data_IF_190741107617
#
_entry.id   IF_190741107617
#
_cell.length_a   1.000
_cell.length_b   1.000
_cell.length_c   1.000
_cell.angle_alpha   90.00
_cell.angle_beta   90.00
_cell.angle_gamma   90.00
#
_symmetry.space_group_name_H-M   'P 1'
#
loop_
_entity.id
_entity.type
_entity.pdbx_description
1 polymer ?
#
# COMPACT_ATOMS: atom_id res chain seq x y z
N UNK A 1 -29.69 9.58 39.89
CA UNK A 1 -28.94 10.44 39.48
C UNK A 1 -27.55 10.04 40.24
N UNK A 2 -26.22 10.72 39.38
CA UNK A 2 -25.15 10.39 40.08
C UNK A 2 -24.00 9.03 39.55
N UNK A 3 -23.73 8.90 38.62
CA UNK A 3 -22.37 7.51 38.44
C UNK A 3 -21.27 9.23 38.29
N UNK A 4 -20.01 8.64 39.21
CA UNK A 4 -19.25 9.62 39.13
C UNK A 4 -17.97 9.34 38.44
N UNK A 5 -17.17 10.32 37.48
CA UNK A 5 -16.31 9.69 36.65
C UNK A 5 -15.35 9.53 37.58
N UNK A 6 -14.78 8.21 37.30
CA UNK A 6 -12.96 8.05 37.97
C UNK A 6 -12.11 8.29 36.49
N UNK A 7 -10.93 9.32 36.66
CA UNK A 7 -9.98 10.06 36.35
C UNK A 7 -8.89 9.24 36.21
N UNK A 8 -8.19 9.41 34.98
CA UNK A 8 -7.27 8.31 34.18
C UNK A 8 -5.67 9.44 35.08
N UNK A 9 -5.48 8.82 36.06
CA UNK A 9 -3.95 8.81 36.24
C UNK A 9 -3.32 7.56 37.23
N UNK A 10 -2.76 6.80 36.29
CA UNK A 10 -1.17 6.23 37.29
C UNK A 10 -0.70 5.11 36.06
N UNK A 11 0.46 6.02 34.89
CA UNK A 11 1.39 5.56 34.23
C UNK A 11 2.19 5.06 34.90
N UNK A 12 2.71 4.23 34.84
CA UNK A 12 4.20 3.18 36.13
C UNK A 12 5.33 3.50 34.85
N UNK A 13 6.32 3.89 35.87
CA UNK A 13 7.47 4.55 35.54
C UNK A 13 8.40 3.02 35.28
N UNK A 14 8.90 3.56 34.17
CA UNK A 14 10.49 2.51 33.40
C UNK A 14 11.30 3.60 33.93
N UNK A 15 12.76 2.89 34.50
CA UNK A 15 13.58 3.73 34.89
C UNK A 15 14.75 3.57 33.20
N UNK A 16 15.60 4.96 33.53
CA UNK A 16 16.23 5.73 32.62
C UNK A 16 17.67 4.85 32.53
N UNK A 17 17.76 4.67 30.85
CA UNK A 17 19.14 4.18 31.10
C UNK A 17 19.99 4.74 30.39
N UNK A 18 21.00 5.25 31.86
CA UNK A 18 22.25 6.23 31.73
C UNK A 18 23.32 5.71 31.26
N UNK A 19 23.99 6.16 29.91
CA UNK A 19 25.01 6.03 29.04
C UNK A 19 25.87 7.09 29.98
N UNK A 20 26.76 6.50 30.75
CA UNK A 20 28.23 6.84 31.20
C UNK A 20 29.07 5.82 31.67
N UNK A 21 30.07 5.58 30.80
CA UNK A 21 31.89 5.10 31.03
C UNK A 21 32.06 4.35 29.91
N UNK A 22 33.03 4.60 28.74
CA UNK A 22 34.21 4.12 28.97
C UNK A 22 34.65 5.27 27.60
N UNK A 23 35.68 5.83 28.31
CA UNK A 23 36.86 6.68 27.40
C UNK A 23 37.94 7.00 28.73
N UNK A 24 39.20 5.89 28.35
CA UNK A 24 40.27 6.21 29.19
C UNK A 24 41.63 5.21 28.98
N UNK A 25 42.25 4.73 27.93
CA UNK A 25 43.21 4.86 28.40
C UNK A 25 44.34 4.64 27.53
N UNK A 26 45.40 5.92 26.83
CA UNK A 26 46.79 5.54 26.89
C UNK A 26 46.63 5.55 25.11
N UNK A 27 48.01 7.01 24.88
CA UNK A 27 48.73 7.46 24.21
C UNK A 27 49.94 6.80 23.93
N UNK A 28 51.11 6.49 22.78
CA UNK A 28 52.03 6.96 22.82
C UNK A 28 52.79 6.74 21.39
N UNK A 29 53.37 6.82 20.74
CA UNK A 29 54.72 7.04 19.97
C UNK A 29 54.28 6.25 18.63
N UNK A 30 55.29 7.46 17.43
CA UNK A 30 55.78 7.19 16.29
C UNK A 30 55.47 7.77 15.25
N UNK A 31 56.99 8.93 15.43
CA UNK A 31 57.22 9.56 14.61
C UNK A 31 57.99 9.08 13.10
N UNK A 32 57.83 9.43 11.94
CA UNK A 32 58.64 9.99 10.80
C UNK A 32 57.78 9.57 9.28
N UNK A 33 57.93 10.78 7.97
CA UNK A 33 58.22 10.48 6.96
C UNK A 33 57.20 11.15 6.17
N UNK A 34 57.12 12.41 5.87
CA UNK A 34 57.13 13.19 4.83
C UNK A 34 57.19 12.47 3.63
N UNK A 35 55.91 12.21 2.57
CA UNK A 35 56.71 12.28 0.91
C UNK A 35 54.97 13.26 -0.24
N UNK A 36 55.84 14.57 -0.43
CA UNK A 36 54.86 14.58 -1.36
C UNK A 36 54.69 14.16 -2.25
N UNK A 37 53.01 14.14 -2.84
CA UNK A 37 52.85 13.86 -4.64
C UNK A 37 51.95 14.73 -4.74
N UNK A 38 51.68 15.31 -6.04
CA UNK A 38 50.85 16.35 -6.53
C UNK A 38 49.88 16.15 -7.47
N UNK A 39 49.15 16.53 -8.11
CA UNK A 39 47.84 16.36 -8.73
C UNK A 39 46.68 15.36 -9.17
N UNK A 40 45.13 15.31 -9.43
CA UNK A 40 45.13 16.06 -10.52
C UNK A 40 43.10 16.32 -10.44
N UNK A 41 42.94 17.54 -10.55
CA UNK A 41 41.54 17.51 -10.50
C UNK A 41 40.91 16.71 -11.72
N UNK A 42 40.05 15.91 -11.78
CA UNK A 42 38.98 15.46 -12.88
C UNK A 42 37.63 16.18 -11.83
N UNK A 43 36.93 17.14 -12.85
CA UNK A 43 35.60 16.55 -12.60
C UNK A 43 34.19 15.34 -12.80
N UNK A 44 34.05 15.79 -11.34
CA UNK A 44 32.69 14.13 -10.76
C UNK A 44 31.75 14.53 -12.35
N UNK A 45 31.51 14.09 -13.14
CA UNK A 45 30.41 13.34 -13.98
C UNK A 45 29.47 13.44 -12.86
N UNK A 46 28.27 13.96 -13.16
CA UNK A 46 27.01 13.37 -12.89
C UNK A 46 25.96 12.52 -13.29
N UNK A 47 26.13 11.51 -12.24
CA UNK A 47 25.60 10.12 -12.17
C UNK A 47 24.17 10.01 -12.46
N UNK A 48 24.10 9.65 -13.71
CA UNK A 48 22.41 9.98 -14.21
C UNK A 48 21.85 8.25 -13.06
N UNK A 49 20.70 8.55 -13.05
CA UNK A 49 20.11 7.38 -12.15
C UNK A 49 20.34 6.16 -13.72
N UNK A 50 20.56 4.84 -13.22
CA UNK A 50 20.50 3.36 -13.88
C UNK A 50 18.98 3.21 -13.86
N UNK A 51 19.30 3.59 -16.00
CA UNK A 51 18.07 3.03 -16.71
C UNK A 51 17.51 1.85 -16.15
N UNK A 52 16.73 1.30 -15.33
CA UNK A 52 16.19 -0.04 -15.39
C UNK A 52 15.29 -0.38 -16.67
N UNK A 53 15.91 -1.70 -17.54
CA UNK A 53 15.45 -1.73 -18.25
C UNK A 53 15.12 -3.02 -17.96
N UNK A 54 13.55 -3.05 -17.91
CA UNK A 54 12.74 -4.46 -17.60
C UNK A 54 12.90 -4.96 -18.87
N UNK A 55 13.05 -6.48 -19.28
CA UNK A 55 13.06 -7.40 -20.30
C UNK A 55 11.45 -7.59 -20.34
N UNK A 56 11.35 -7.98 -21.87
CA UNK A 56 10.20 -8.03 -22.63
C UNK A 56 10.49 -9.41 -22.21
N UNK A 57 9.01 -10.15 -21.60
CA UNK A 57 8.70 -11.36 -20.92
C UNK A 57 8.28 -11.55 -19.28
N UNK A 58 8.58 -10.90 -18.65
CA UNK A 58 8.13 -11.02 -17.29
C UNK A 58 6.76 -11.12 -16.88
N UNK A 59 6.33 -12.53 -17.32
CA UNK A 59 4.89 -12.61 -16.68
C UNK A 59 5.26 -12.72 -15.00
N UNK A 60 4.17 -11.61 -14.74
CA UNK A 60 3.78 -10.64 -13.92
C UNK A 60 4.02 -11.80 -12.40
N UNK A 61 4.47 -11.02 -11.02
CA UNK A 61 4.42 -11.61 -10.04
C UNK A 61 3.26 -11.46 -9.66
N UNK A 62 2.32 -11.51 -9.77
CA UNK A 62 1.01 -11.75 -8.89
C UNK A 62 0.80 -12.66 -8.20
N UNK A 63 0.87 -13.87 -8.55
CA UNK A 63 0.75 -15.38 -7.71
C UNK A 63 1.79 -15.41 -7.00
N UNK A 64 2.80 -14.80 -6.51
CA UNK A 64 3.52 -15.19 -5.07
C UNK A 64 2.61 -15.42 -3.53
N UNK A 65 2.42 -16.64 -3.04
CA UNK A 65 1.79 -16.46 -2.03
C UNK A 65 1.77 -15.22 -0.95
N UNK A 66 0.88 -14.60 -1.03
CA UNK A 66 1.18 -13.42 0.57
C UNK A 66 0.50 -14.44 1.74
N UNK A 67 1.82 -14.40 2.53
CA UNK A 67 1.99 -15.06 4.23
C UNK A 67 1.01 -15.34 4.62
N UNK A 68 1.13 -16.44 5.50
CA UNK A 68 -0.19 -16.75 6.17
C UNK A 68 -0.53 -15.39 6.80
N UNK A 69 -1.93 -15.64 6.65
CA UNK A 69 -2.81 -14.35 7.32
C UNK A 69 -2.94 -14.83 8.59
N UNK A 70 -2.64 -14.34 9.50
CA UNK A 70 -2.89 -14.52 10.83
C UNK A 70 -4.41 -14.53 11.27
N UNK A 71 -5.38 -15.74 11.65
CA UNK A 71 -6.52 -15.76 11.85
C UNK A 71 -7.52 -15.79 10.73
N UNK A 72 -6.95 -16.07 9.71
CA UNK A 72 -8.15 -15.09 8.36
C UNK A 72 -7.45 -16.82 7.37
N UNK A 73 -8.85 -17.55 7.14
CA UNK A 73 -9.07 -18.49 6.16
C UNK A 73 -9.19 -18.04 4.68
N UNK A 74 -8.46 -17.66 3.97
CA UNK A 74 -8.17 -17.01 2.73
C UNK A 74 -9.07 -17.64 1.86
N UNK A 75 -10.43 -17.13 1.03
CA UNK A 75 -11.27 -17.95 0.16
C UNK A 75 -10.06 -18.24 -1.07
N UNK A 76 -10.30 -19.25 -1.28
CA UNK A 76 -9.63 -20.02 -2.47
C UNK A 76 -10.36 -20.01 -4.11
N UNK A 77 -9.48 -19.37 -5.05
CA UNK A 77 -9.79 -19.21 -6.49
C UNK A 77 -8.92 -17.90 -6.95
N UNK A 78 -8.10 -18.39 -7.99
CA UNK A 78 -8.26 -17.47 -9.36
C UNK A 78 -8.61 -17.03 -10.23
N UNK A 79 -8.24 -16.25 -10.53
CA UNK A 79 -9.46 -15.43 -11.92
C UNK A 79 -8.45 -14.44 -12.88
N UNK A 80 -8.08 -15.06 -14.19
CA UNK A 80 -7.79 -13.64 -15.13
C UNK A 80 -9.16 -12.58 -15.68
N UNK A 81 -8.62 -11.24 -14.72
CA UNK A 81 -9.35 -11.15 -15.27
C UNK A 81 -8.76 -10.27 -16.49
N UNK A 82 -9.57 -9.88 -17.55
CA UNK A 82 -9.57 -9.09 -18.92
C UNK A 82 -8.75 -7.47 -18.70
N UNK A 83 -7.47 -7.76 -19.12
CA UNK A 83 -7.52 -6.23 -18.93
C UNK A 83 -8.12 -4.95 -19.54
N UNK A 84 -8.85 -3.79 -18.71
CA UNK A 84 -9.35 -2.98 -19.00
C UNK A 84 -8.32 -1.56 -19.33
N UNK A 85 -8.33 -1.13 -20.31
CA UNK A 85 -7.55 0.27 -21.11
C UNK A 85 -7.82 1.26 -20.32
N UNK A 86 -7.04 1.96 -19.15
CA UNK A 86 -7.37 3.07 -18.62
C UNK A 86 -6.84 4.72 -19.09
N UNK A 87 -7.80 5.67 -18.83
CA UNK A 87 -7.56 6.55 -19.48
C UNK A 87 -6.02 7.07 -19.26
N UNK A 88 -5.13 6.69 -17.72
CA UNK A 88 -3.99 7.01 -17.70
C UNK A 88 -3.89 5.54 -16.81
N UNK A 89 -2.57 4.85 -17.52
CA UNK A 89 -2.06 3.52 -16.56
C UNK A 89 -0.94 4.04 -15.30
N UNK A 90 -2.05 3.90 -14.47
CA UNK A 90 -1.73 4.04 -12.65
C UNK A 90 -0.47 2.60 -12.14
N UNK A 91 1.07 3.53 -12.36
CA UNK A 91 1.58 2.08 -11.64
C UNK A 91 1.79 1.67 -9.89
N UNK A 92 0.20 0.73 -9.71
CA UNK A 92 0.51 0.79 -8.50
C UNK A 92 1.73 -0.67 -7.20
N UNK A 93 2.74 -1.00 -8.35
CA UNK A 93 3.91 -1.63 -8.01
C UNK A 93 4.41 0.28 -7.81
N UNK A 94 4.88 0.87 -8.48
CA UNK A 94 6.07 2.42 -8.21
C UNK A 94 4.73 2.60 -6.77
N UNK A 95 3.96 2.80 -6.56
CA UNK A 95 3.52 3.50 -5.39
C UNK A 95 3.40 2.54 -4.56
N UNK A 96 2.79 1.32 -4.61
CA UNK A 96 2.76 0.38 -2.97
C UNK A 96 4.28 -0.13 -2.76
N UNK A 97 5.01 -0.96 -4.21
CA UNK A 97 5.86 -1.71 -3.76
C UNK A 97 7.46 -1.12 -3.82
N UNK A 98 7.25 -0.03 -4.97
CA UNK A 98 8.41 0.35 -4.64
C UNK A 98 9.14 1.76 -3.81
N UNK A 99 7.53 2.70 -3.62
CA UNK A 99 7.86 3.91 -2.62
C UNK A 99 7.00 3.42 -1.65
N UNK A 100 6.67 2.39 -0.91
CA UNK A 100 5.74 1.73 0.17
C UNK A 100 4.68 3.13 0.59
N UNK A 101 3.88 3.38 -0.74
CA UNK A 101 3.04 4.48 -0.09
C UNK A 101 1.85 3.08 -0.32
N UNK A 102 1.38 3.39 1.29
CA UNK A 102 0.41 2.66 2.23
C UNK A 102 -1.22 2.93 1.21
N UNK A 103 -1.85 1.90 1.45
CA UNK A 103 -3.16 1.62 0.39
C UNK A 103 -4.11 2.33 0.84
N UNK A 104 -4.41 2.80 2.36
CA UNK A 104 -5.53 3.71 2.80
C UNK A 104 -4.91 5.15 2.61
N UNK A 105 -3.65 5.13 2.23
CA UNK A 105 -3.56 6.97 1.64
C UNK A 105 -3.76 7.16 0.58
N UNK A 106 -4.29 6.47 -0.23
CA UNK A 106 -5.33 6.83 -1.50
C UNK A 106 -6.59 6.35 -1.76
N UNK A 107 -6.87 5.22 -0.81
CA UNK A 107 -8.12 4.57 -0.78
C UNK A 107 -9.09 4.73 0.51
N UNK A 108 -8.76 6.41 0.66
CA UNK A 108 -9.50 6.77 2.10
C UNK A 108 -10.70 5.93 3.14
N UNK A 109 -11.34 5.64 2.17
CA UNK A 109 -12.86 5.44 2.46
C UNK A 109 -12.87 3.92 2.75
N UNK A 110 -11.86 2.97 2.42
CA UNK A 110 -11.98 1.81 2.54
C UNK A 110 -12.41 1.80 3.86
N UNK A 111 -12.06 2.11 4.68
CA UNK A 111 -11.70 1.93 6.53
C UNK A 111 -13.67 2.92 7.01
N UNK A 112 -14.16 2.67 6.18
CA UNK A 112 -15.22 3.71 7.10
C UNK A 112 -16.67 4.09 5.81
N UNK A 113 -16.27 3.60 4.95
CA UNK A 113 -17.53 3.35 3.72
C UNK A 113 -18.05 2.41 2.87
N UNK A 114 -18.89 1.89 2.73
CA UNK A 114 -19.51 0.78 1.73
C UNK A 114 -18.16 0.63 0.68
N UNK A 115 -17.79 1.92 -0.12
CA UNK A 115 -17.18 1.59 -0.94
C UNK A 115 -15.91 2.65 -0.22
N UNK A 116 -14.95 2.48 -1.19
CA UNK A 116 -13.37 2.13 -1.30
C UNK A 116 -13.03 3.75 -2.13
N UNK A 117 -13.45 3.73 -2.85
CA UNK A 117 -13.75 5.00 -3.90
C UNK A 117 -12.22 5.43 -4.63
N UNK A 118 -11.79 5.50 -5.94
CA UNK A 118 -10.69 6.51 -6.07
C UNK A 118 -10.55 7.84 -5.77
N UNK A 119 -9.08 7.76 -5.57
CA UNK A 119 -8.78 9.30 -5.21
C UNK A 119 -9.08 10.57 -6.10
N UNK A 120 -9.75 11.61 -5.62
CA UNK A 120 -9.60 12.65 -6.11
C UNK A 120 -8.37 13.53 -6.69
N UNK A 121 -8.83 13.79 -7.98
CA UNK A 121 -7.22 14.44 -8.78
C UNK A 121 -6.17 15.43 -7.81
N UNK A 122 -6.90 16.22 -6.65
CA UNK A 122 -5.57 16.93 -5.92
C UNK A 122 -5.03 15.38 -5.34
N UNK A 123 -5.29 14.35 -5.09
CA UNK A 123 -4.46 13.77 -4.32
C UNK A 123 -3.08 13.26 -5.23
N UNK A 124 -3.35 13.15 -6.41
CA UNK A 124 -2.44 13.03 -7.31
C UNK A 124 -1.25 14.42 -7.73
N UNK A 125 -1.74 15.03 -7.27
CA UNK A 125 -1.10 16.43 -7.72
C UNK A 125 -0.53 16.58 -6.67
N UNK A 126 -0.59 16.82 -5.49
CA UNK A 126 -0.12 16.62 -3.88
C UNK A 126 1.32 16.09 -4.39
N UNK A 127 1.72 15.29 -4.91
CA UNK A 127 3.02 15.05 -5.12
C UNK A 127 3.70 15.22 -6.85
N UNK A 128 2.86 15.52 -7.69
CA UNK A 128 3.10 15.24 -8.79
C UNK A 128 3.07 16.44 -9.63
N UNK A 129 2.90 17.46 -9.13
CA UNK A 129 3.30 18.87 -9.14
C UNK A 129 4.58 19.06 -9.11
N UNK A 130 5.46 18.17 -8.43
CA UNK A 130 7.34 18.10 -8.80
C UNK A 130 7.27 16.83 -8.87
N UNK A 131 7.02 15.54 -8.89
CA UNK A 131 7.50 14.59 -9.62
C UNK A 131 7.11 14.58 -10.55
N UNK A 132 8.27 13.74 -11.13
CA UNK A 132 7.92 13.04 -12.61
C UNK A 132 7.05 13.78 -13.90
N UNK A 133 7.41 15.25 -13.45
CA UNK A 133 6.37 15.94 -14.38
C UNK A 133 6.62 16.09 -15.89
N UNK A 134 7.66 15.46 -16.50
CA UNK A 134 8.19 15.53 -17.62
C UNK A 134 7.20 14.52 -18.33
N UNK A 135 6.82 13.49 -17.35
CA UNK A 135 6.52 12.07 -18.40
C UNK A 135 5.25 12.20 -18.64
N UNK A 136 5.09 11.48 -19.95
CA UNK A 136 3.56 11.94 -20.76
C UNK A 136 2.56 11.50 -19.80
N UNK A 137 2.69 10.27 -18.96
CA UNK A 137 1.49 9.61 -17.75
C UNK A 137 1.20 11.02 -17.23
N UNK A 138 2.03 11.85 -16.74
CA UNK A 138 1.74 12.53 -15.56
C UNK A 138 1.19 13.91 -16.36
N UNK A 139 1.87 14.65 -17.61
CA UNK A 139 0.96 15.57 -18.30
C UNK A 139 -0.07 14.95 -18.70
N UNK A 140 -0.53 14.14 -19.04
CA UNK A 140 -2.21 13.94 -19.11
C UNK A 140 -2.80 13.93 -17.99
N UNK A 141 -2.13 13.58 -16.47
CA UNK A 141 -3.06 13.89 -15.44
C UNK A 141 -2.57 15.37 -14.84
N UNK A 142 -1.99 16.28 -15.23
CA UNK A 142 -1.83 17.52 -15.19
C UNK A 142 -3.03 18.33 -15.98
N UNK A 143 -3.29 17.82 -17.22
CA UNK A 143 -4.04 18.32 -18.07
C UNK A 143 -5.97 17.95 -17.43
N UNK A 144 -6.07 16.84 -16.70
CA UNK A 144 -7.20 17.07 -16.00
C UNK A 144 -7.32 17.39 -15.22
N UNK A 145 -6.16 17.53 -14.64
CA UNK A 145 -6.16 18.74 -12.92
C UNK A 145 -6.58 20.23 -13.21
N UNK A 146 -5.96 21.06 -14.76
CA UNK A 146 -6.21 22.18 -14.89
C UNK A 146 -7.16 22.46 -15.60
N UNK A 147 -8.39 21.23 -15.99
CA UNK A 147 -9.12 21.27 -16.74
C UNK A 147 -10.53 21.15 -15.60
N UNK A 148 -9.76 21.06 -14.13
CA UNK A 148 -10.34 20.58 -13.10
C UNK A 148 -11.84 19.27 -13.32
N UNK A 149 -11.65 18.45 -14.09
CA UNK A 149 -11.69 17.03 -14.47
C UNK A 149 -11.30 16.07 -13.56
N UNK A 150 -11.72 14.70 -13.29
CA UNK A 150 -11.24 13.52 -12.87
C UNK A 150 -11.20 12.99 -13.98
N UNK A 151 -9.78 12.06 -14.64
CA UNK A 151 -9.57 11.11 -15.35
C UNK A 151 -10.83 10.09 -15.31
N UNK A 152 -11.39 9.71 -16.12
CA UNK A 152 -12.51 9.02 -16.58
C UNK A 152 -12.09 7.30 -16.30
N UNK A 153 -11.99 7.31 -15.29
CA UNK A 153 -11.40 5.55 -14.94
C UNK A 153 -12.42 4.90 -14.99
N UNK A 154 -12.03 3.41 -15.30
CA UNK A 154 -12.56 2.34 -15.67
C UNK A 154 -12.67 1.31 -14.84
N UNK A 155 -13.29 1.01 -13.96
CA UNK A 155 -13.91 0.14 -12.93
C UNK A 155 -13.32 -1.59 -13.06
N UNK A 156 -12.36 -1.75 -12.51
CA UNK A 156 -12.11 -2.82 -12.67
C UNK A 156 -12.71 -4.38 -11.75
N UNK A 157 -13.31 -4.25 -11.13
CA UNK A 157 -14.34 -4.79 -9.90
C UNK A 157 -15.37 -4.39 -9.73
N UNK A 158 -16.51 -4.80 -10.96
CA UNK A 158 -17.90 -4.48 -10.94
C UNK A 158 -18.89 -5.25 -10.24
N UNK A 159 -19.63 -5.43 -8.97
CA UNK A 159 -20.57 -6.50 -8.52
C UNK A 159 -21.79 -6.28 -9.26
N UNK A 160 -22.73 -7.31 -9.44
CA UNK A 160 -23.93 -6.52 -9.76
C UNK A 160 -25.03 -5.43 -8.09
N UNK A 161 -25.50 -4.81 -9.25
CA UNK A 161 -26.34 -3.66 -8.06
C UNK A 161 -27.22 -4.24 -7.08
N UNK A 162 -27.45 -5.31 -7.31
CA UNK A 162 -28.29 -6.26 -6.47
C UNK A 162 -27.82 -6.70 -5.42
N UNK A 163 -26.18 -6.43 -4.80
CA UNK A 163 -25.31 -6.55 -4.12
C UNK A 163 -24.76 -5.86 -3.18
N UNK A 164 -24.70 -5.93 -2.08
CA UNK A 164 -24.11 -4.38 -1.02
C UNK A 164 -22.86 -5.28 -0.82
N UNK A 165 -21.91 -5.01 -0.79
CA UNK A 165 -20.55 -5.17 -0.74
C UNK A 165 -20.07 -4.11 -0.10
N UNK A 166 -19.56 -4.09 1.34
CA UNK A 166 -19.14 -2.85 2.45
C UNK A 166 -17.58 -2.68 3.09
N UNK A 167 -16.80 -2.05 1.97
CA UNK A 167 -15.21 -2.16 2.51
C UNK A 167 -14.96 -2.26 3.78
N UNK A 168 -15.70 -1.32 4.90
CA UNK A 168 -15.67 -0.57 6.02
C UNK A 168 -15.64 -1.93 7.25
N UNK A 169 -16.70 -3.24 6.73
CA UNK A 169 -17.21 -4.11 7.63
C UNK A 169 -16.00 -5.06 7.70
N UNK A 170 -15.15 -5.49 6.48
CA UNK A 170 -14.11 -6.40 6.15
C UNK A 170 -13.02 -5.47 6.63
N UNK A 171 -12.64 -4.95 6.33
CA UNK A 171 -11.78 -4.19 7.00
C UNK A 171 -11.27 -4.39 8.77
N UNK A 172 -12.94 -3.86 9.13
CA UNK A 172 -12.96 -3.66 10.21
C UNK A 172 -12.56 -5.10 10.93
N UNK A 173 -13.31 -6.25 10.51
CA UNK A 173 -13.29 -7.28 10.76
C UNK A 173 -11.19 -7.98 10.67
N UNK A 174 -10.53 -7.59 9.56
CA UNK A 174 -9.69 -8.40 9.39
C UNK A 174 -8.37 -8.00 9.58
N UNK A 175 -8.56 -6.79 9.52
CA UNK A 175 -7.71 -5.38 9.97
C UNK A 175 -7.44 -4.76 11.51
N UNK A 176 -8.33 -4.12 11.81
CA UNK A 176 -8.97 -3.31 13.47
C UNK A 176 -9.35 -4.01 13.88
N UNK A 177 -9.83 -5.38 13.76
CA UNK A 177 -10.43 -6.36 15.20
C UNK A 177 -9.62 -7.70 15.45
N UNK A 178 -8.59 -7.43 14.87
CA UNK A 178 -7.78 -8.48 14.06
C UNK A 178 -6.17 -8.24 15.26
N UNK A 179 -5.94 -8.94 15.86
CA UNK A 179 -4.62 -8.50 17.09
C UNK A 179 -3.48 -8.79 16.24
N UNK A 180 -3.41 -9.52 15.79
CA UNK A 180 -2.11 -10.21 14.88
C UNK A 180 -1.85 -9.27 13.46
N UNK A 181 -2.73 -8.25 13.24
CA UNK A 181 -2.66 -7.57 11.89
C UNK A 181 -2.44 -6.09 12.72
N UNK A 182 -1.64 -5.05 11.55
CA UNK A 182 -1.07 -3.43 11.70
C UNK A 182 -1.54 -3.28 10.67
N UNK A 183 -1.63 -1.57 10.48
CA UNK A 183 -2.47 -0.62 9.49
C UNK A 183 -1.59 -0.80 8.27
N UNK A 184 0.05 -1.57 8.48
CA UNK A 184 1.06 -1.22 7.92
C UNK A 184 1.05 -2.21 7.26
N UNK A 185 0.47 -3.39 7.49
CA UNK A 185 0.18 -4.46 6.68
C UNK A 185 -1.49 -4.81 5.55
N UNK A 186 -1.90 -3.82 5.61
CA UNK A 186 -3.30 -3.43 4.58
C UNK A 186 -3.05 -4.17 3.45
N UNK A 187 -1.72 -4.29 2.57
CA UNK A 187 -2.33 -4.67 1.37
C UNK A 187 -2.13 -5.95 1.34
N UNK A 188 -1.47 -7.06 2.65
CA UNK A 188 -1.91 -8.49 2.80
C UNK A 188 -3.53 -8.49 3.21
N UNK A 189 -4.72 -7.74 3.36
CA UNK A 189 -5.92 -7.64 4.13
C UNK A 189 -5.95 -7.69 2.68
N UNK A 190 -6.56 -6.14 1.86
CA UNK A 190 -6.48 -5.79 0.56
C UNK A 190 -6.51 -7.62 -0.58
N UNK A 191 -5.63 -7.86 -0.53
CA UNK A 191 -5.15 -8.81 -1.72
C UNK A 191 -5.75 -10.01 -1.70
N UNK A 192 -6.31 -10.25 -0.05
CA UNK A 192 -8.02 -11.48 -0.10
C UNK A 192 -8.55 -11.55 -1.40
N UNK A 193 -9.02 -10.14 -1.68
CA UNK A 193 -9.90 -10.13 -2.44
C UNK A 193 -9.33 -9.30 -4.01
N UNK A 194 -8.36 -8.35 -3.67
CA UNK A 194 -7.88 -8.19 -4.94
C UNK A 194 -6.60 -8.87 -5.50
N UNK A 195 -6.06 -9.57 -5.27
CA UNK A 195 -5.04 -10.38 -5.20
C UNK A 195 -3.56 -9.39 -5.23
N UNK A 196 -2.54 -9.48 -5.68
CA UNK A 196 -1.53 -9.06 -5.23
C UNK A 196 -1.40 -7.46 -6.25
N UNK A 197 -2.72 -6.80 -5.68
CA UNK A 197 -2.23 -5.23 -6.35
C UNK A 197 -0.68 -4.33 -6.45
N UNK A 198 -0.14 -4.86 -5.31
CA UNK A 198 0.88 -4.14 -4.78
C UNK A 198 2.18 -4.81 -6.10
N UNK A 199 2.09 -5.60 -6.85
CA UNK A 199 2.84 -6.39 -7.97
C UNK A 199 2.37 -6.05 -9.29
N UNK A 200 0.94 -5.20 -9.45
CA UNK A 200 0.73 -5.14 -10.64
C UNK A 200 1.30 -3.04 -10.91
N UNK A 201 1.43 -3.29 -12.06
CA UNK A 201 1.41 -2.26 -12.84
C UNK A 201 0.00 -1.56 -13.39
N UNK A 202 -0.67 -1.92 -14.01
CA UNK A 202 -2.31 -1.52 -14.30
C UNK A 202 -3.48 -2.27 -13.40
N UNK A 203 -4.39 -2.01 -12.44
CA UNK A 203 -4.81 -3.10 -11.70
C UNK A 203 -5.80 -3.70 -12.52
N UNK A 204 -5.78 -5.36 -12.40
CA UNK A 204 -6.61 -6.02 -13.18
C UNK A 204 -7.14 -6.80 -11.52
N UNK A 205 -8.23 -7.75 -12.10
CA UNK A 205 -9.30 -8.71 -11.47
C UNK A 205 -8.57 -10.35 -11.23
N UNK A 206 -8.03 -10.53 -9.66
CA UNK A 206 -7.41 -11.46 -9.70
C UNK A 206 -8.05 -12.85 -9.00
N UNK A 207 -9.12 -12.01 -8.66
CA UNK A 207 -9.72 -12.89 -7.44
C UNK A 207 -11.64 -13.11 -8.35
N UNK A 208 -12.51 -14.10 -8.11
CA UNK A 208 -13.46 -14.50 -8.97
C UNK A 208 -14.29 -13.32 -8.67
N UNK A 209 -14.69 -13.41 -7.51
CA UNK A 209 -15.58 -12.40 -6.36
C UNK A 209 -17.08 -12.90 -6.71
N UNK A 210 -16.87 -14.30 -6.77
CA UNK A 210 -18.53 -15.07 -7.34
C UNK A 210 -19.32 -14.88 -6.24
N UNK A 211 -20.43 -15.20 -6.22
CA UNK A 211 -21.08 -15.77 -4.86
C UNK A 211 -20.57 -16.61 -4.04
N UNK A 212 -20.03 -17.60 -4.27
CA UNK A 212 -19.62 -18.81 -3.69
C UNK A 212 -18.40 -18.74 -3.85
N UNK A 213 -17.19 -17.69 -3.94
CA UNK A 213 -16.14 -16.87 -3.50
C UNK A 213 -16.66 -16.47 -1.87
N UNK A 214 -17.19 -15.37 -2.14
CA UNK A 214 -17.84 -14.99 -0.56
C UNK A 214 -18.61 -15.58 0.23
N UNK A 215 -19.72 -16.93 -0.11
CA UNK A 215 -20.39 -17.39 0.91
C UNK A 215 -18.99 -18.36 1.72
N UNK A 216 -18.00 -18.92 1.40
CA UNK A 216 -16.81 -19.62 1.44
C UNK A 216 -15.69 -18.75 2.35
N UNK A 217 -15.49 -18.06 1.98
CA UNK A 217 -14.42 -17.39 2.88
C UNK A 217 -15.71 -17.00 4.34
N UNK A 218 -17.04 -16.06 4.37
CA UNK A 218 -17.78 -16.37 5.47
C UNK A 218 -18.03 -17.32 6.04
N UNK A 219 -17.77 -18.56 5.24
CA UNK A 219 -18.46 -20.12 6.39
C UNK A 219 -17.12 -20.37 7.20
N UNK A 220 -15.95 -20.03 6.26
CA UNK A 220 -14.50 -19.98 7.07
C UNK A 220 -13.98 -19.20 8.19
N UNK A 221 -14.82 -18.18 8.30
CA UNK A 221 -13.97 -16.85 8.94
C UNK A 221 -15.38 -16.29 9.76
N UNK A 222 -16.37 -16.78 9.80
CA UNK A 222 -17.63 -16.67 10.87
C UNK A 222 -18.54 -15.01 10.47
N UNK A 223 -18.57 -15.35 9.17
CA UNK A 223 -18.77 -14.15 8.72
C UNK A 223 -20.63 -14.05 8.23
N UNK A 224 -21.60 -13.44 7.94
CA UNK A 224 -22.96 -13.51 7.64
C UNK A 224 -23.06 -14.11 6.48
N UNK A 225 -23.74 -15.30 6.30
CA UNK A 225 -24.25 -16.00 5.15
C UNK A 225 -25.59 -15.79 4.58
N UNK A 226 -26.49 -15.17 5.56
CA UNK A 226 -27.87 -14.85 4.94
C UNK A 226 -27.96 -13.86 3.76
N UNK A 227 -28.73 -14.13 2.67
CA UNK A 227 -29.34 -13.68 1.24
C UNK A 227 -29.48 -12.68 1.54
N UNK A 228 -30.45 -12.20 2.25
CA UNK A 228 -30.79 -10.48 2.73
C UNK A 228 -30.02 -10.09 3.21
N UNK A 229 -28.54 -10.24 3.54
CA UNK A 229 -27.49 -9.33 4.47
C UNK A 229 -26.77 -8.78 3.08
N UNK A 230 -26.50 -9.54 1.82
CA UNK A 230 -25.93 -9.15 0.54
C UNK A 230 -26.91 -8.79 -0.31
N UNK A 231 -27.91 -9.32 -0.49
CA UNK A 231 -29.05 -9.09 -1.46
C UNK A 231 -30.45 -8.09 -1.21
N UNK A 232 -30.27 -6.86 -1.79
CA UNK A 232 -31.66 -6.10 -1.66
C UNK A 232 -32.04 -5.51 -2.57
#
# INVERSE_FOLDING_TARGET
MKVEAKTCHEQTHRPLFTWTRMWAVLVLAGLLGGLSLSGSSSAGELMAPPRVHTPPGAADSADEPLGPFPGVVAPEGTYEGKNVEQPIEFPHDLHADTNKINCLYCHTYARRSAVAGIPPTSKCMGCHNVIATDRPRIKKLTEYWEKGESPPWKKVHDLPDYVRFTHERHLKKFLFDNPDMSVERVDEVCALCHGNVKKMTVARKQKPLTMGFCTRCHEANDGPFDCQKCHK
#
